data_IF_043452521116
#
_entry.id   IF_043452521116
#
_cell.length_a   1.000
_cell.length_b   1.000
_cell.length_c   1.000
_cell.angle_alpha   90.00
_cell.angle_beta   90.00
_cell.angle_gamma   90.00
#
_symmetry.space_group_name_H-M   'P 1'
#
loop_
_entity.id
_entity.type
_entity.pdbx_description
1 polymer ?
#
# COMPACT_ATOMS: atom_id res chain seq x y z
N UNK A 1 -54.43 35.89 -13.09
CA UNK A 1 -53.97 34.18 -12.69
C UNK A 1 -52.95 33.56 -13.61
N UNK A 2 -52.77 34.19 -14.35
CA UNK A 2 -51.65 33.43 -15.55
C UNK A 2 -50.17 34.13 -15.34
N UNK A 3 -49.85 35.08 -14.56
CA UNK A 3 -48.32 35.60 -14.65
C UNK A 3 -47.72 34.63 -13.16
N UNK A 4 -48.85 33.98 -11.97
CA UNK A 4 -47.97 33.45 -11.02
C UNK A 4 -47.40 31.43 -11.24
N UNK A 5 -47.83 31.28 -12.52
CA UNK A 5 -47.54 29.95 -13.05
C UNK A 5 -46.36 30.08 -14.00
N UNK A 6 -46.09 31.09 -13.78
CA UNK A 6 -44.37 30.94 -14.83
C UNK A 6 -43.30 31.00 -14.04
N UNK A 7 -43.15 31.58 -12.70
CA UNK A 7 -42.43 31.53 -11.48
C UNK A 7 -41.59 30.50 -11.19
N UNK A 8 -43.42 29.19 -11.15
CA UNK A 8 -43.10 27.59 -10.56
C UNK A 8 -42.11 27.63 -11.27
N UNK A 9 -41.90 27.55 -12.67
CA UNK A 9 -41.43 26.32 -13.54
C UNK A 9 -39.91 26.86 -13.33
N UNK A 10 -39.52 28.37 -13.40
CA UNK A 10 -37.67 28.37 -13.26
C UNK A 10 -37.01 28.25 -12.15
N UNK A 11 -37.73 27.43 -11.31
CA UNK A 11 -37.02 27.21 -9.93
C UNK A 11 -36.77 25.81 -9.62
N UNK A 12 -37.27 24.86 -10.64
CA UNK A 12 -37.33 23.29 -10.77
C UNK A 12 -36.30 22.96 -11.77
N UNK A 13 -35.97 23.71 -12.30
CA UNK A 13 -34.84 23.66 -13.53
C UNK A 13 -33.41 23.38 -12.97
N UNK A 14 -32.93 24.30 -12.06
CA UNK A 14 -32.08 24.41 -11.65
C UNK A 14 -31.12 23.54 -10.35
N UNK A 15 -31.84 22.43 -9.78
CA UNK A 15 -31.57 21.09 -8.78
C UNK A 15 -30.94 19.97 -10.10
N UNK A 16 -31.26 19.81 -11.05
CA UNK A 16 -30.68 18.53 -11.75
C UNK A 16 -29.80 19.07 -12.42
N UNK A 17 -28.51 19.32 -11.71
CA UNK A 17 -26.99 19.38 -12.40
C UNK A 17 -26.06 19.41 -11.43
N UNK A 18 -26.29 17.94 -10.18
CA UNK A 18 -24.98 17.31 -9.31
C UNK A 18 -24.98 15.90 -9.96
N UNK A 19 -24.16 15.98 -11.30
CA UNK A 19 -23.93 15.23 -11.76
C UNK A 19 -22.97 14.28 -10.29
N UNK A 20 -23.54 13.01 -9.95
CA UNK A 20 -22.75 12.38 -9.52
C UNK A 20 -21.58 12.05 -10.42
N UNK A 21 -20.07 12.50 -10.81
CA UNK A 21 -19.59 11.42 -11.08
C UNK A 21 -19.33 10.31 -10.34
N UNK A 22 -19.27 8.86 -10.58
CA UNK A 22 -19.09 8.00 -9.67
C UNK A 22 -17.53 7.95 -9.78
N UNK A 23 -17.55 8.23 -7.90
CA UNK A 23 -16.26 8.01 -7.47
C UNK A 23 -15.53 6.68 -7.75
N UNK A 24 -14.49 6.75 -8.77
CA UNK A 24 -14.17 5.23 -8.71
C UNK A 24 -13.69 4.91 -7.48
N UNK A 25 -14.27 3.81 -6.71
CA UNK A 25 -13.67 2.91 -5.70
C UNK A 25 -12.68 2.55 -5.75
N UNK A 26 -11.55 3.40 -5.47
CA UNK A 26 -10.55 2.70 -5.93
C UNK A 26 -9.56 2.06 -4.15
N UNK A 27 -9.84 0.75 -4.25
CA UNK A 27 -9.40 0.10 -2.99
C UNK A 27 -8.17 -0.71 -2.38
N UNK A 28 -7.48 -0.17 -1.47
CA UNK A 28 -6.13 -0.94 -1.17
C UNK A 28 -5.86 -0.59 0.51
N UNK A 29 -5.82 -1.54 0.94
CA UNK A 29 -5.74 -2.11 2.41
C UNK A 29 -4.53 -2.24 2.68
N UNK A 30 -4.32 -1.53 3.83
CA UNK A 30 -2.62 -2.15 5.00
C UNK A 30 -3.00 -2.28 6.42
N UNK A 31 -2.11 -2.78 6.87
CA UNK A 31 -1.97 -3.23 8.12
C UNK A 31 -0.37 -3.95 8.91
N UNK A 32 -0.81 -3.27 10.33
CA UNK A 32 0.37 -3.63 10.74
C UNK A 32 -0.11 -4.78 11.98
N UNK A 33 0.39 -5.90 11.70
CA UNK A 33 0.21 -6.82 12.87
C UNK A 33 1.15 -6.80 13.78
N UNK A 34 1.37 -6.68 15.21
CA UNK A 34 2.46 -6.84 16.39
C UNK A 34 1.54 -7.59 17.36
N UNK A 35 3.05 -8.73 17.58
CA UNK A 35 2.41 -10.03 18.08
C UNK A 35 3.05 -10.15 19.34
N UNK A 36 3.80 -11.75 20.39
CA UNK A 36 4.20 -11.38 20.78
C UNK A 36 5.78 -11.85 20.28
N UNK A 37 6.77 -12.19 21.42
CA UNK A 37 8.06 -12.40 20.39
C UNK A 37 8.59 -10.99 19.95
N UNK A 38 7.87 -9.94 19.61
CA UNK A 38 8.39 -9.34 18.82
C UNK A 38 7.91 -9.25 17.69
N UNK A 39 6.92 -10.10 16.94
CA UNK A 39 6.25 -10.08 15.57
C UNK A 39 5.75 -9.42 14.93
N UNK A 40 6.36 -8.81 14.18
CA UNK A 40 5.56 -7.33 13.36
C UNK A 40 5.61 -7.77 12.09
N UNK A 41 4.56 -7.81 11.47
CA UNK A 41 4.07 -8.26 9.83
C UNK A 41 3.32 -7.13 9.43
N UNK A 42 3.44 -6.94 8.30
CA UNK A 42 2.80 -5.96 7.33
C UNK A 42 1.89 -6.19 6.47
N UNK A 43 1.08 -6.47 6.23
CA UNK A 43 -0.23 -7.12 5.51
C UNK A 43 -0.20 -6.14 4.59
N UNK A 44 -0.52 -6.16 3.30
CA UNK A 44 -1.33 -4.74 2.19
C UNK A 44 -1.99 -6.20 0.75
N UNK A 45 -2.84 -4.90 0.82
CA UNK A 45 -4.07 -5.57 -0.72
C UNK A 45 -3.74 -4.55 -1.53
N UNK A 46 -3.11 -4.94 -2.94
CA UNK A 46 -3.30 -4.29 -3.55
C UNK A 46 -4.45 -4.24 -4.76
N UNK A 47 -5.58 -3.40 -4.61
CA UNK A 47 -6.55 -2.84 -5.30
C UNK A 47 -6.42 -2.29 -6.38
N UNK A 48 -6.97 -2.53 -7.84
CA UNK A 48 -7.28 -1.55 -8.72
C UNK A 48 -7.94 -2.37 -9.98
N UNK A 49 -8.38 -1.60 -10.92
CA UNK A 49 -9.58 -1.82 -11.84
C UNK A 49 -8.94 -2.63 -13.02
N UNK A 50 -7.65 -2.95 -13.25
CA UNK A 50 -7.32 -3.71 -14.08
C UNK A 50 -5.81 -4.45 -13.62
N UNK A 51 -5.00 -5.28 -14.52
CA UNK A 51 -3.85 -5.90 -14.47
C UNK A 51 -2.68 -4.33 -14.14
N UNK A 52 -2.02 -4.57 -13.13
CA UNK A 52 -0.64 -3.19 -13.26
C UNK A 52 0.41 -4.13 -13.65
N UNK A 53 0.44 -5.25 -14.35
CA UNK A 53 1.64 -6.09 -14.60
C UNK A 53 2.98 -6.17 -13.65
N UNK A 54 2.12 -6.74 -12.58
CA UNK A 54 3.28 -6.71 -11.34
C UNK A 54 4.31 -7.68 -11.47
N UNK A 55 5.15 -7.55 -11.34
CA UNK A 55 6.87 -8.46 -11.20
C UNK A 55 7.18 -8.36 -9.85
N UNK A 56 7.50 -8.97 -9.34
CA UNK A 56 8.69 -9.33 -7.62
C UNK A 56 10.40 -8.40 -8.65
N UNK A 57 10.94 -7.73 -7.30
CA UNK A 57 12.44 -7.09 -8.14
C UNK A 57 13.12 -7.55 -7.10
N UNK A 58 14.32 -8.08 -7.33
CA UNK A 58 14.92 -7.57 -5.89
C UNK A 58 16.55 -6.73 -6.35
N UNK A 59 16.25 -5.39 -5.59
CA UNK A 59 16.98 -4.52 -6.08
C UNK A 59 18.27 -3.94 -4.98
N UNK A 60 19.75 -4.69 -5.42
CA UNK A 60 21.09 -4.67 -4.48
C UNK A 60 21.00 -3.42 -3.87
N UNK A 61 22.19 -3.44 -2.88
CA UNK A 61 22.66 -1.84 -2.77
C UNK A 61 23.55 -1.29 -3.67
N UNK A 62 24.02 -0.25 -3.17
CA UNK A 62 24.58 0.38 -4.55
C UNK A 62 24.28 0.91 -5.92
N UNK A 63 22.49 0.92 -6.11
CA UNK A 63 22.27 1.34 -7.24
C UNK A 63 22.22 2.67 -7.16
N UNK A 64 22.36 3.23 -8.61
CA UNK A 64 22.31 4.87 -9.12
C UNK A 64 20.77 5.21 -8.91
N UNK A 65 20.23 6.47 -8.48
CA UNK A 65 18.93 6.47 -8.34
C UNK A 65 18.79 7.58 -8.72
N UNK A 66 17.53 8.55 -9.24
CA UNK A 66 17.16 10.13 -9.11
C UNK A 66 15.22 10.02 -8.58
N UNK A 67 14.86 11.06 -8.27
CA UNK A 67 13.83 11.50 -7.82
C UNK A 67 13.03 11.23 -9.24
N UNK A 68 13.80 11.96 -10.25
CA UNK A 68 13.18 11.82 -11.78
C UNK A 68 12.29 12.76 -12.17
N UNK A 69 12.19 13.45 -11.52
CA UNK A 69 11.49 14.90 -11.73
C UNK A 69 12.00 16.20 -12.34
N UNK A 70 12.90 15.60 -13.15
CA UNK A 70 13.98 16.94 -13.80
C UNK A 70 14.97 17.20 -13.15
N UNK A 71 15.27 19.06 -12.96
CA UNK A 71 16.48 19.64 -12.52
C UNK A 71 15.97 20.06 -11.20
N UNK A 72 16.59 19.69 -10.48
CA UNK A 72 16.66 19.67 -8.36
C UNK A 72 16.67 17.94 -8.22
N UNK A 73 15.97 17.50 -8.72
CA UNK A 73 15.93 16.05 -7.99
C UNK A 73 16.62 15.82 -7.39
N UNK A 74 16.43 15.17 -6.17
CA UNK A 74 17.49 14.45 -5.75
C UNK A 74 18.22 13.03 -6.26
N UNK A 75 19.24 13.07 -6.30
CA UNK A 75 20.07 11.48 -6.41
C UNK A 75 20.81 11.07 -5.06
N UNK A 76 20.57 9.94 -5.48
CA UNK A 76 21.75 8.61 -4.44
C UNK A 76 21.91 7.66 -4.51
N UNK A 77 22.59 6.96 -3.84
CA UNK A 77 22.74 5.73 -4.08
C UNK A 77 22.30 4.50 -3.18
N UNK A 78 21.70 3.67 -3.25
CA UNK A 78 20.75 2.52 -2.72
C UNK A 78 21.57 2.41 -0.95
N UNK A 79 21.05 2.73 -0.11
CA UNK A 79 22.48 2.10 1.05
C UNK A 79 21.95 0.58 1.39
N UNK A 80 20.40 0.23 1.39
CA UNK A 80 19.97 -0.97 1.33
C UNK A 80 19.29 -1.24 -0.03
N UNK A 81 19.80 -3.21 0.31
CA UNK A 81 18.97 -4.23 -1.04
C UNK A 81 17.05 -3.83 -0.12
N UNK A 82 15.98 -4.70 -1.57
CA UNK A 82 14.91 -4.49 -1.25
C UNK A 82 14.51 -5.35 -2.44
N UNK A 83 13.36 -6.11 -1.43
CA UNK A 83 12.76 -6.82 -2.56
C UNK A 83 10.94 -6.24 -2.68
N UNK A 84 10.58 -5.83 -4.12
CA UNK A 84 9.78 -4.73 -4.46
C UNK A 84 8.60 -5.53 -4.89
N UNK A 85 7.20 -5.19 -5.26
CA UNK A 85 6.41 -5.25 -5.98
C UNK A 85 6.15 -4.24 -6.93
N UNK A 86 6.50 -4.60 -8.43
CA UNK A 86 6.12 -3.27 -9.48
C UNK A 86 4.90 -3.05 -9.48
N UNK A 87 4.33 -1.79 -9.92
CA UNK A 87 3.18 -1.02 -10.07
C UNK A 87 3.46 -0.67 -11.83
N UNK A 88 2.73 -0.93 -13.00
CA UNK A 88 2.90 -1.11 -14.23
C UNK A 88 4.51 -1.23 -14.89
N UNK A 89 5.42 -2.10 -13.86
CA UNK A 89 6.56 -1.48 -14.39
C UNK A 89 7.18 0.05 -14.63
N UNK A 90 6.84 0.57 -13.81
CA UNK A 90 7.34 2.08 -13.51
C UNK A 90 7.75 2.67 -12.18
N UNK A 91 6.82 1.90 -11.16
CA UNK A 91 7.01 2.53 -10.01
C UNK A 91 7.16 1.21 -8.68
N UNK A 92 7.63 1.13 -7.82
CA UNK A 92 7.90 0.51 -6.79
C UNK A 92 6.20 0.96 -5.54
N UNK A 93 5.47 -0.22 -5.88
CA UNK A 93 4.08 0.50 -5.61
C UNK A 93 4.08 -0.63 -3.93
N UNK A 94 4.67 -1.59 -3.46
CA UNK A 94 5.09 -2.35 -2.18
C UNK A 94 6.61 -2.63 -2.40
N UNK A 95 6.90 -3.01 -1.00
CA UNK A 95 8.16 -3.18 -0.40
C UNK A 95 8.75 -3.31 0.68
N UNK A 96 9.66 -4.89 1.15
CA UNK A 96 10.34 -4.27 1.97
C UNK A 96 12.29 -4.28 1.85
N UNK A 97 12.99 -3.53 2.79
CA UNK A 97 14.30 -3.90 2.86
C UNK A 97 15.08 -4.83 3.49
N UNK A 98 16.14 -4.94 3.56
CA UNK A 98 17.32 -6.10 4.31
C UNK A 98 17.17 -5.96 5.84
N UNK A 99 16.39 -4.27 5.74
CA UNK A 99 16.49 -3.66 7.78
C UNK A 99 14.48 -4.14 8.04
N UNK A 100 14.26 -4.88 7.25
CA UNK A 100 12.83 -5.07 7.79
C UNK A 100 11.53 -3.51 7.69
N UNK A 101 12.44 -2.35 6.75
CA UNK A 101 11.50 -1.40 6.91
C UNK A 101 10.72 -1.67 5.95
N UNK A 102 9.31 -1.68 5.87
CA UNK A 102 7.92 -1.87 4.86
C UNK A 102 7.71 -0.56 4.58
N UNK A 103 7.69 -0.32 2.45
CA UNK A 103 6.61 0.96 2.12
C UNK A 103 5.60 0.72 1.27
N UNK A 104 4.53 1.31 1.29
CA UNK A 104 3.52 0.91 0.75
C UNK A 104 3.00 2.22 0.25
N UNK A 105 2.40 2.06 -0.99
CA UNK A 105 2.21 3.21 -1.68
C UNK A 105 0.43 2.86 -1.72
N UNK A 106 -0.48 3.89 -1.43
CA UNK A 106 -1.68 3.74 -1.30
C UNK A 106 -2.83 4.75 -2.44
N UNK A 107 -3.58 4.26 -3.18
CA UNK A 107 -5.14 5.41 -3.69
C UNK A 107 -5.46 6.55 -2.88
N UNK A 108 -5.33 7.83 -2.61
CA UNK A 108 -5.83 8.68 -1.73
C UNK A 108 -6.38 10.02 -3.39
N UNK A 109 -7.56 10.03 -3.15
CA UNK A 109 -8.24 10.79 -3.94
C UNK A 109 -7.76 12.08 -3.83
N UNK A 110 -7.79 12.66 -2.37
CA UNK A 110 -7.70 13.65 -1.76
C UNK A 110 -6.17 14.13 -1.91
N UNK A 111 -5.36 13.66 -1.93
CA UNK A 111 -3.78 13.87 -2.15
C UNK A 111 -4.00 15.11 -3.26
N UNK A 112 -3.06 15.61 -2.41
CA UNK A 112 -2.99 17.19 -3.12
C UNK A 112 -1.78 17.53 -2.72
N UNK A 113 -0.75 17.86 -3.94
CA UNK A 113 0.71 18.17 -3.82
C UNK A 113 0.91 19.44 -4.01
N UNK A 114 -0.19 20.26 -4.46
CA UNK A 114 0.05 21.59 -4.25
C UNK A 114 1.11 22.07 -5.59
N UNK A 115 1.51 23.76 -5.72
CA UNK A 115 2.26 24.16 -6.77
C UNK A 115 3.61 24.44 -5.66
N UNK A 116 3.76 24.22 -4.81
CA UNK A 116 4.70 24.43 -4.42
C UNK A 116 6.28 24.20 -5.02
N UNK A 117 7.04 25.35 -5.39
CA UNK A 117 8.41 25.08 -6.01
C UNK A 117 9.59 24.80 -4.46
N UNK A 118 8.68 24.42 -3.31
CA UNK A 118 10.03 24.41 -1.90
C UNK A 118 10.51 22.81 -1.87
N UNK A 119 11.28 22.45 -1.54
CA UNK A 119 11.59 21.15 -1.71
C UNK A 119 11.76 20.12 -3.21
N UNK A 120 12.69 18.89 -2.40
CA UNK A 120 13.60 18.63 -3.49
C UNK A 120 12.36 17.97 -4.13
N UNK A 121 11.76 18.01 -5.85
CA UNK A 121 11.31 17.59 -6.53
C UNK A 121 11.10 15.57 -6.65
N UNK A 122 10.41 14.84 -7.07
CA UNK A 122 10.47 13.72 -6.99
C UNK A 122 9.15 12.94 -7.36
N UNK A 123 9.32 12.06 -8.26
CA UNK A 123 7.85 11.43 -9.08
C UNK A 123 7.61 10.83 -8.05
N UNK A 124 6.24 10.45 -7.92
CA UNK A 124 5.30 9.70 -7.18
C UNK A 124 6.00 8.01 -6.89
N UNK A 125 6.38 7.84 -8.55
CA UNK A 125 6.53 6.12 -8.27
C UNK A 125 8.06 6.35 -7.58
N UNK A 126 8.64 6.91 -7.32
CA UNK A 126 10.23 7.17 -6.97
C UNK A 126 10.20 6.75 -5.13
N UNK A 127 8.84 7.57 -4.52
CA UNK A 127 9.19 7.85 -3.16
C UNK A 127 8.86 6.18 -1.98
N UNK A 128 8.50 5.41 -3.08
CA UNK A 128 8.75 4.26 -2.13
C UNK A 128 10.12 3.77 -1.88
N UNK A 129 10.48 3.96 -3.07
CA UNK A 129 11.68 3.41 -3.46
C UNK A 129 12.76 4.59 -2.57
N UNK A 130 12.90 5.60 -3.15
CA UNK A 130 13.43 6.16 -1.92
C UNK A 130 13.42 6.13 -0.50
N UNK A 131 12.43 5.82 0.10
CA UNK A 131 12.28 5.20 1.47
C UNK A 131 13.21 3.77 1.78
N UNK A 132 12.84 2.87 0.83
CA UNK A 132 13.65 1.61 1.12
C UNK A 132 15.22 1.93 1.07
N UNK A 133 15.34 2.78 -0.22
CA UNK A 133 16.92 2.72 -0.38
C UNK A 133 17.76 3.29 0.71
N UNK A 134 16.98 4.08 1.72
CA UNK A 134 17.80 5.14 1.93
C UNK A 134 17.59 5.03 3.85
N UNK A 135 17.03 4.19 4.29
CA UNK A 135 16.22 4.35 5.73
C UNK A 135 16.28 2.83 6.23
N UNK A 136 16.73 2.76 7.41
CA UNK A 136 16.50 1.70 8.40
C UNK A 136 15.25 1.81 8.95
N UNK A 137 14.99 2.25 9.33
CA UNK A 137 12.99 2.61 10.58
C UNK A 137 12.44 3.80 10.34
N UNK A 138 11.36 3.41 10.70
CA UNK A 138 10.22 4.50 10.46
C UNK A 138 10.54 5.64 10.88
N UNK A 139 11.68 6.37 11.99
CA UNK A 139 12.06 7.28 12.94
C UNK A 139 13.02 8.11 11.92
N UNK A 140 13.49 7.35 11.23
CA UNK A 140 14.97 7.97 10.58
C UNK A 140 13.94 8.46 9.18
N UNK A 141 13.03 7.79 8.66
CA UNK A 141 12.21 8.53 7.42
C UNK A 141 11.55 9.32 7.71
N UNK A 142 10.85 9.14 9.13
CA UNK A 142 9.94 10.92 9.37
C UNK A 142 10.73 11.89 9.87
N UNK A 143 12.05 11.91 10.49
CA UNK A 143 12.87 13.09 10.62
C UNK A 143 13.37 13.66 9.35
N UNK A 144 13.76 12.58 8.26
CA UNK A 144 14.45 13.49 7.10
C UNK A 144 13.13 13.81 6.69
N UNK A 145 11.87 13.36 6.58
CA UNK A 145 11.23 13.80 5.86
C UNK A 145 10.26 15.26 6.25
N UNK A 146 10.69 15.29 7.61
CA UNK A 146 10.54 16.48 8.39
C UNK A 146 11.30 17.77 8.30
N UNK A 147 12.72 17.11 8.01
CA UNK A 147 13.82 18.06 7.90
C UNK A 147 13.76 18.68 6.25
N UNK A 148 13.80 18.08 5.60
CA UNK A 148 13.90 18.04 3.64
C UNK A 148 12.40 17.65 3.19
N UNK A 149 11.17 18.19 3.76
CA UNK A 149 10.29 17.38 2.70
C UNK A 149 10.22 17.34 1.23
N UNK A 150 9.85 16.15 0.15
CA UNK A 150 10.06 16.20 -0.97
C UNK A 150 8.82 16.92 -1.35
N UNK A 151 9.05 17.51 -2.79
CA UNK A 151 7.45 18.01 -3.41
C UNK A 151 7.73 16.69 -4.78
N UNK A 152 6.21 16.31 -3.99
CA UNK A 152 6.06 15.09 -4.79
C UNK A 152 5.61 15.56 -6.03
N UNK A 153 5.64 15.05 -7.28
CA UNK A 153 5.10 15.22 -8.69
C UNK A 153 4.47 14.17 -9.48
N UNK A 154 3.38 14.13 -9.28
CA UNK A 154 2.55 12.46 -9.74
C UNK A 154 1.96 13.12 -11.57
N UNK A 155 3.16 12.43 -12.12
CA UNK A 155 2.33 12.31 -13.91
C UNK A 155 1.17 11.40 -13.70
N UNK A 156 0.64 11.14 -14.80
CA UNK A 156 -0.69 10.37 -15.26
C UNK A 156 0.11 9.53 -15.40
N UNK A 157 -0.72 8.10 -15.11
CA UNK A 157 -0.68 6.21 -14.84
C UNK A 157 -1.13 5.91 -16.36
N UNK A 158 -0.54 4.84 -16.58
CA UNK A 158 -0.48 4.21 -18.19
C UNK A 158 -1.79 4.29 -18.85
N UNK A 159 -2.63 4.12 -17.44
CA UNK A 159 -4.18 4.00 -17.67
C UNK A 159 -4.68 5.15 -18.13
N UNK A 160 -3.93 6.70 -17.94
CA UNK A 160 -4.46 7.94 -18.15
C UNK A 160 -4.98 8.27 -16.48
N UNK A 161 -5.49 7.67 -15.57
CA UNK A 161 -5.07 8.13 -13.92
C UNK A 161 -4.76 9.13 -13.55
N UNK A 162 -5.07 9.15 -12.27
CA UNK A 162 -4.34 10.92 -11.60
C UNK A 162 -3.74 9.59 -10.86
N UNK A 163 -2.47 9.53 -10.43
CA UNK A 163 -1.42 8.91 -9.53
C UNK A 163 -1.65 9.90 -8.27
N UNK A 164 -2.43 9.64 -7.67
CA UNK A 164 -3.21 10.52 -6.23
C UNK A 164 -2.66 9.47 -5.29
N UNK A 165 -1.85 9.71 -4.74
CA UNK A 165 -0.91 8.47 -3.87
C UNK A 165 -0.78 8.76 -1.96
N UNK A 166 -0.80 7.69 -0.86
CA UNK A 166 -0.52 8.53 0.27
C UNK A 166 0.92 7.08 0.00
N UNK A 167 1.69 7.26 1.40
CA UNK A 167 2.59 6.62 1.94
C UNK A 167 2.35 5.80 2.71
N UNK A 168 2.55 4.55 3.14
CA UNK A 168 2.66 4.30 4.53
C UNK A 168 4.10 3.18 4.85
N UNK A 169 4.75 3.44 6.02
CA UNK A 169 5.94 3.10 6.32
C UNK A 169 5.44 2.08 7.43
N UNK A 170 6.21 1.19 8.05
CA UNK A 170 6.20 0.21 9.31
C UNK A 170 8.24 -0.57 9.25
N UNK A 171 8.26 -0.55 10.35
CA UNK A 171 8.98 -1.37 10.72
C UNK A 171 9.20 -2.21 12.13
N UNK A 172 10.53 -3.53 11.82
CA UNK A 172 10.78 -4.54 12.99
C UNK A 172 10.09 -4.48 14.55
N UNK A 173 10.29 -2.97 14.56
CA UNK A 173 9.68 -2.09 16.12
C UNK A 173 8.44 -2.01 16.38
N UNK A 174 7.63 -2.41 15.20
CA UNK A 174 5.93 -2.32 15.10
C UNK A 174 5.53 -0.57 14.85
N UNK A 175 7.10 0.11 14.84
CA UNK A 175 6.84 1.21 14.80
C UNK A 175 5.91 1.74 13.44
N UNK A 176 5.13 2.83 13.11
CA UNK A 176 4.29 3.04 11.59
C UNK A 176 4.06 4.48 12.20
N UNK A 177 4.20 4.96 10.40
CA UNK A 177 3.91 6.24 10.36
C UNK A 177 3.13 6.50 9.20
N UNK A 178 2.27 7.37 8.45
CA UNK A 178 1.62 7.80 7.30
C UNK A 178 1.81 8.90 7.01
N UNK A 179 1.98 9.56 5.13
CA UNK A 179 2.59 10.18 5.07
C UNK A 179 1.30 10.85 3.93
N UNK A 180 0.94 12.02 3.98
CA UNK A 180 -0.08 12.58 3.00
C UNK A 180 -0.12 13.79 2.65
N UNK A 181 -0.39 14.42 1.44
CA UNK A 181 -0.22 15.65 1.06
C UNK A 181 -1.63 16.01 0.95
N UNK A 182 -1.99 16.90 1.97
CA UNK A 182 -3.23 17.09 1.94
C UNK A 182 -3.33 19.23 1.37
N UNK A 183 -4.08 19.88 0.60
CA UNK A 183 -3.69 20.56 0.54
C UNK A 183 -2.07 21.59 -0.09
N UNK A 184 -1.20 20.77 -0.23
CA UNK A 184 -0.07 21.17 -0.85
C UNK A 184 0.42 21.27 0.38
N UNK A 185 0.62 20.54 1.28
CA UNK A 185 1.29 20.19 2.70
C UNK A 185 1.29 18.95 3.38
N UNK A 186 2.43 18.53 3.33
CA UNK A 186 2.70 17.12 4.16
C UNK A 186 2.18 16.95 5.80
N UNK A 187 1.55 15.72 5.43
CA UNK A 187 1.13 15.58 7.03
C UNK A 187 1.95 14.13 7.29
N UNK A 188 2.07 14.25 8.36
CA UNK A 188 2.93 13.20 9.15
C UNK A 188 1.79 12.53 10.36
N UNK A 189 1.54 11.30 9.96
CA UNK A 189 0.96 9.80 11.32
C UNK A 189 1.66 9.59 11.38
N UNK A 190 2.33 9.33 12.45
CA UNK A 190 3.84 8.49 13.73
C UNK A 190 3.35 8.47 15.01
N UNK A 191 3.62 7.06 14.80
CA UNK A 191 3.00 6.22 16.37
C UNK A 191 2.52 5.08 15.36
N UNK A 192 2.81 3.79 17.27
CA UNK A 192 2.53 2.90 16.97
C UNK A 192 1.42 2.07 16.80
N UNK A 193 0.10 3.39 17.39
CA UNK A 193 -1.07 3.33 17.38
C UNK A 193 -1.81 3.11 15.66
N UNK A 194 -1.22 3.80 14.78
CA UNK A 194 -1.81 3.63 13.25
C UNK A 194 -1.43 2.11 12.67
N UNK A 195 -2.19 1.78 13.16
CA UNK A 195 -1.93 0.23 12.29
C UNK A 195 -2.48 -0.30 11.19
N UNK A 196 -3.54 0.79 10.43
CA UNK A 196 -4.61 0.24 9.44
C UNK A 196 -3.87 1.89 8.58
N UNK A 197 -4.43 1.52 7.28
CA UNK A 197 -4.25 2.59 6.17
C UNK A 197 -5.29 1.91 5.23
N UNK A 198 -6.15 2.99 4.54
CA UNK A 198 -6.67 2.13 3.53
C UNK A 198 -6.73 3.54 2.43
N UNK A 199 -7.60 3.71 1.85
CA UNK A 199 -7.74 4.90 0.77
C UNK A 199 -8.62 6.45 1.49
N UNK A 200 -9.64 6.64 0.87
CA UNK A 200 -10.57 7.74 0.60
C UNK A 200 -10.99 7.74 2.12
N UNK A 201 -11.81 8.70 2.79
CA UNK A 201 -11.29 9.82 3.05
C UNK A 201 -9.62 10.03 3.78
N UNK A 202 -9.34 11.33 3.75
CA UNK A 202 -8.09 11.53 4.41
C UNK A 202 -8.06 9.96 5.74
N UNK A 203 -6.64 10.38 6.71
CA UNK A 203 -6.38 9.63 7.37
C UNK A 203 -6.77 10.10 8.74
N UNK A 204 -6.96 10.96 8.88
CA UNK A 204 -7.89 11.69 10.46
C UNK A 204 -9.36 11.79 9.95
N UNK A 205 -9.96 12.11 8.79
CA UNK A 205 -10.91 11.35 8.56
C UNK A 205 -11.74 9.82 9.03
N UNK A 206 -10.39 9.18 8.37
CA UNK A 206 -10.57 7.55 8.79
C UNK A 206 -10.88 7.35 10.44
N UNK A 207 -9.75 7.87 11.08
CA UNK A 207 -9.66 8.10 12.26
C UNK A 207 -11.02 8.19 13.14
N UNK A 208 -11.56 9.22 12.90
CA UNK A 208 -12.77 9.78 13.11
C UNK A 208 -14.21 8.83 12.64
N UNK A 209 -14.29 8.16 11.81
CA UNK A 209 -15.28 7.50 11.48
C UNK A 209 -15.23 5.99 11.96
N UNK A 210 -13.72 5.53 12.67
CA UNK A 210 -13.23 4.55 12.97
C UNK A 210 -13.54 4.63 14.54
N UNK A 211 -13.13 5.46 15.23
CA UNK A 211 -14.03 5.81 16.84
C UNK A 211 -15.55 6.36 16.66
N UNK A 212 -16.20 6.32 15.67
CA UNK A 212 -17.54 6.04 15.91
C UNK A 212 -17.82 4.72 16.01
N UNK A 213 -17.26 3.64 15.03
CA UNK A 213 -17.56 2.37 14.70
C UNK A 213 -17.29 1.73 16.28
N UNK A 214 -15.98 1.81 17.07
CA UNK A 214 -15.49 1.39 17.81
C UNK A 214 -16.55 1.56 19.48
N UNK A 215 -17.22 2.55 19.52
CA UNK A 215 -18.20 2.65 20.62
C UNK A 215 -19.43 1.81 19.73
N UNK A 216 -19.62 1.57 18.66
CA UNK A 216 -20.66 0.14 18.59
C UNK A 216 -20.53 -1.29 18.96
N UNK A 217 -19.10 -1.52 18.50
CA UNK A 217 -18.51 -2.42 19.46
C UNK A 217 -18.70 -3.33 18.03
N UNK A 218 -17.65 -4.41 17.48
CA UNK A 218 -17.50 -5.30 16.28
C UNK A 218 -18.51 -6.50 17.02
N UNK A 219 -18.40 -7.18 17.74
CA UNK A 219 -19.05 -8.16 17.83
C UNK A 219 -20.90 -8.03 17.65
N UNK A 220 -20.87 -6.89 18.10
CA UNK A 220 -22.73 -6.47 17.22
C UNK A 220 -22.48 -6.35 16.15
N UNK A 221 -22.10 -5.58 15.13
CA UNK A 221 -22.11 -5.00 13.84
C UNK A 221 -20.64 -4.48 13.24
N UNK A 222 -20.69 -4.78 12.23
CA UNK A 222 -19.57 -4.25 11.65
C UNK A 222 -20.19 -3.59 10.10
N UNK A 223 -19.57 -2.86 9.34
CA UNK A 223 -20.05 -2.37 8.33
C UNK A 223 -19.27 -2.94 6.80
N UNK A 224 -20.41 -3.51 6.08
CA UNK A 224 -20.09 -4.67 5.29
C UNK A 224 -19.92 -3.95 3.87
N UNK A 225 -19.84 -2.99 3.54
CA UNK A 225 -19.61 -2.53 2.02
C UNK A 225 -17.77 -2.61 1.65
N UNK A 226 -17.62 -2.55 0.31
CA UNK A 226 -16.20 -2.31 -0.04
C UNK A 226 -15.78 -1.05 -0.19
N UNK A 227 -16.33 0.03 0.74
CA UNK A 227 -15.61 1.62 0.83
C UNK A 227 -14.55 1.41 1.67
N UNK A 228 -13.50 2.55 1.39
CA UNK A 228 -12.41 2.03 2.01
C UNK A 228 -12.45 2.70 3.25
N UNK A 229 -13.92 3.41 4.09
CA UNK A 229 -13.62 3.33 5.38
C UNK A 229 -14.59 2.74 6.11
N UNK A 230 -15.27 1.70 5.35
CA UNK A 230 -16.15 0.23 5.69
C UNK A 230 -14.64 -0.67 6.39
N UNK A 231 -13.61 -1.24 4.81
CA UNK A 231 -12.37 -1.78 5.06
C UNK A 231 -11.69 -1.39 6.04
N UNK A 232 -11.46 -0.05 6.40
CA UNK A 232 -10.81 0.59 7.50
C UNK A 232 -11.08 -0.16 8.88
N UNK A 233 -12.39 -0.02 8.55
CA UNK A 233 -13.09 -0.65 10.27
C UNK A 233 -13.38 -1.98 10.30
N UNK A 234 -13.16 -2.83 9.51
CA UNK A 234 -13.20 -3.84 9.52
C UNK A 234 -11.57 -4.61 9.58
N UNK A 235 -10.58 -4.07 9.36
CA UNK A 235 -9.21 -4.20 9.37
C UNK A 235 -8.50 -3.97 10.92
N UNK A 236 -8.83 -2.44 11.28
CA UNK A 236 -9.01 -2.59 12.73
C UNK A 236 -9.11 -3.28 13.88
N UNK A 237 -11.03 -3.31 13.28
CA UNK A 237 -11.50 -4.95 14.44
C UNK A 237 -10.63 -5.95 14.53
N UNK A 238 -10.75 -6.84 13.22
CA UNK A 238 -9.87 -7.77 13.10
C UNK A 238 -8.77 -7.91 13.29
N UNK A 239 -8.01 -6.92 13.34
CA UNK A 239 -6.52 -6.85 13.94
C UNK A 239 -6.40 -6.87 15.04
N UNK A 240 -7.56 -6.16 15.62
CA UNK A 240 -7.67 -6.25 17.15
C UNK A 240 -8.19 -7.52 17.90
N UNK A 241 -8.92 -8.18 17.37
CA UNK A 241 -9.73 -9.18 17.86
C UNK A 241 -8.98 -10.70 17.66
N UNK A 242 -7.86 -10.62 16.73
CA UNK A 242 -6.70 -11.38 16.45
C UNK A 242 -5.91 -11.36 17.64
N UNK A 243 -6.07 -12.94 17.91
CA UNK A 243 -4.67 -13.41 19.18
C UNK A 243 -3.09 -13.01 18.72
N UNK A 244 -2.57 -12.09 19.59
CA UNK A 244 -1.01 -11.98 19.68
C UNK A 244 -0.13 -12.63 20.46
N UNK A 245 -0.32 -14.31 20.50
CA UNK A 245 0.11 -15.41 21.11
C UNK A 245 -0.28 -15.95 20.54
N UNK A 246 0.68 -17.72 20.76
CA UNK A 246 0.61 -18.83 20.40
C UNK A 246 -0.95 -19.70 20.57
N UNK A 247 -1.49 -19.72 19.47
CA UNK A 247 -3.24 -20.43 20.04
C UNK A 247 -2.97 -21.90 20.03
N UNK A 248 -2.97 -22.24 21.15
CA UNK A 248 -3.07 -23.59 21.19
C UNK A 248 -3.91 -25.08 20.77
N UNK A 249 -4.81 -23.94 19.95
CA UNK A 249 -6.16 -24.85 19.41
C UNK A 249 -5.60 -25.09 17.91
N UNK A 250 -4.96 -23.94 17.37
CA UNK A 250 -4.24 -24.09 15.83
C UNK A 250 -2.89 -24.39 15.79
N UNK A 251 -2.11 -23.80 16.22
CA UNK A 251 -0.48 -24.08 16.64
C UNK A 251 0.12 -25.62 15.58
N UNK A 252 -0.85 -26.79 16.05
CA UNK A 252 -0.23 -27.88 15.23
C UNK A 252 -0.84 -28.15 13.59
N UNK A 253 -1.84 -27.18 13.26
CA UNK A 253 -1.97 -27.64 12.14
C UNK A 253 -0.98 -26.03 11.39
N UNK A 254 -0.25 -25.09 12.04
CA UNK A 254 0.28 -24.45 11.47
C UNK A 254 2.05 -25.14 11.16
N UNK A 255 2.09 -24.70 9.34
CA UNK A 255 3.57 -24.89 9.36
C UNK A 255 5.18 -24.52 10.42
N UNK A 256 5.66 -25.82 10.53
CA UNK A 256 6.43 -26.15 11.51
C UNK A 256 6.16 -25.63 13.33
N UNK A 257 4.64 -25.30 13.27
CA UNK A 257 4.01 -25.21 14.60
C UNK A 257 4.87 -23.56 15.24
N UNK A 258 5.17 -23.33 14.62
CA UNK A 258 6.13 -21.99 15.32
C UNK A 258 4.97 -20.45 15.18
N UNK A 259 4.99 -19.66 16.17
CA UNK A 259 4.04 -18.67 16.34
C UNK A 259 4.28 -17.81 14.81
N UNK A 260 5.61 -17.58 14.70
CA UNK A 260 5.79 -16.49 13.96
C UNK A 260 4.76 -17.06 12.47
N UNK A 261 4.44 -18.65 11.64
CA UNK A 261 3.83 -18.92 10.52
C UNK A 261 2.12 -18.87 11.30
N UNK A 262 2.07 -18.79 12.31
CA UNK A 262 0.93 -18.31 12.62
C UNK A 262 0.52 -17.09 12.70
N UNK A 263 1.37 -16.24 13.09
CA UNK A 263 1.11 -14.78 12.88
C UNK A 263 0.76 -14.46 11.41
N UNK A 264 1.61 -14.96 10.47
CA UNK A 264 1.35 -14.67 9.41
C UNK A 264 0.83 -14.91 8.43
N UNK A 265 -0.19 -16.58 8.76
CA UNK A 265 -1.43 -16.78 8.61
C UNK A 265 -2.49 -16.09 9.01
N UNK A 266 -2.37 -16.00 10.19
CA UNK A 266 -3.38 -14.24 10.93
C UNK A 266 -3.64 -12.99 9.70
N UNK A 267 -2.40 -12.51 9.89
CA UNK A 267 -2.14 -11.70 8.69
C UNK A 267 -2.95 -11.67 7.83
N UNK A 268 -2.55 -12.50 6.86
CA UNK A 268 -3.40 -12.82 5.72
C UNK A 268 -4.78 -13.25 5.90
N UNK A 269 -5.23 -13.66 6.64
CA UNK A 269 -6.05 -13.92 7.02
C UNK A 269 -7.66 -12.60 7.51
N UNK A 270 -6.89 -11.99 8.20
CA UNK A 270 -7.37 -10.46 7.84
C UNK A 270 -7.11 -9.73 6.54
N UNK A 271 -6.14 -9.45 5.92
CA UNK A 271 -6.07 -9.11 4.82
C UNK A 271 -7.15 -10.16 3.80
N UNK A 272 -7.55 -10.92 3.34
CA UNK A 272 -8.47 -11.93 2.99
C UNK A 272 -10.00 -11.17 3.17
N UNK A 273 -10.13 -11.19 4.15
CA UNK A 273 -11.56 -10.26 4.97
C UNK A 273 -11.96 -8.90 4.87
N UNK A 274 -10.86 -7.68 4.12
CA UNK A 274 -10.78 -7.11 3.58
C UNK A 274 -10.43 -6.72 2.32
N UNK A 275 -10.87 -7.94 1.50
CA UNK A 275 -10.06 -8.06 0.19
C UNK A 275 -11.58 -8.01 -0.90
N UNK A 276 -11.31 -7.18 -1.84
CA UNK A 276 -12.43 -6.97 -2.90
C UNK A 276 -12.70 -7.92 -3.55
N UNK A 277 -13.62 -8.79 -3.92
CA UNK A 277 -13.56 -9.92 -4.96
C UNK A 277 -12.73 -9.97 -6.41
N UNK A 278 -12.17 -10.81 -6.74
CA UNK A 278 -12.30 -10.56 -8.25
C UNK A 278 -12.78 -10.34 -8.92
N UNK A 279 -13.32 -9.44 -10.02
CA UNK A 279 -14.45 -9.48 -10.79
C UNK A 279 -15.88 -8.44 -10.41
N UNK A 280 -15.58 -8.41 -9.47
CA UNK A 280 -16.78 -7.67 -8.63
C UNK A 280 -17.06 -6.20 -9.73
N UNK A 281 -18.25 -6.21 -9.89
CA UNK A 281 -19.41 -5.23 -10.95
C UNK A 281 -20.49 -4.97 -9.96
N UNK A 282 -20.86 -3.37 -10.24
CA UNK A 282 -22.49 -3.48 -9.89
C UNK A 282 -22.77 -2.59 -10.97
N UNK A 283 -24.58 -2.52 -11.22
CA UNK A 283 -25.19 -2.03 -11.90
C UNK A 283 -24.08 -0.32 -12.19
N UNK A 284 -24.18 -0.01 -13.79
CA UNK A 284 -23.59 1.56 -13.80
C UNK A 284 -22.08 1.70 -13.51
N UNK A 285 -21.54 0.83 -12.94
CA UNK A 285 -20.00 0.46 -12.37
C UNK A 285 -19.62 -0.30 -12.90
N UNK A 286 -19.14 -0.98 -14.02
CA UNK A 286 -18.11 -1.99 -14.48
C UNK A 286 -16.73 -1.64 -14.07
N UNK A 287 -15.71 -2.40 -13.43
CA UNK A 287 -14.69 -3.15 -13.13
C UNK A 287 -14.44 -2.20 -12.09
N UNK A 288 -15.19 -1.80 -10.95
CA UNK A 288 -14.84 -1.81 -9.36
C UNK A 288 -13.45 -1.93 -9.07
N UNK A 289 -12.27 -1.35 -8.80
CA UNK A 289 -11.10 -2.11 -7.92
C UNK A 289 -11.37 -3.13 -7.71
N UNK A 290 -10.78 -4.18 -7.65
CA UNK A 290 -10.62 -5.97 -7.56
C UNK A 290 -9.25 -6.01 -6.83
N UNK A 291 -9.10 -6.59 -5.56
CA UNK A 291 -8.01 -7.30 -4.80
C UNK A 291 -7.38 -8.11 -6.02
N UNK A 292 -5.89 -7.71 -6.58
CA UNK A 292 -5.18 -8.23 -7.76
C UNK A 292 -4.39 -9.35 -7.10
N UNK A 293 -4.01 -8.79 -5.53
CA UNK A 293 -2.38 -9.48 -5.41
C UNK A 293 -2.92 -8.72 -3.36
N UNK A 294 -2.08 -9.80 -2.53
CA UNK A 294 -2.13 -9.31 -0.94
C UNK A 294 -0.62 -9.88 -0.98
N UNK A 295 0.14 -8.95 0.00
CA UNK A 295 1.30 -8.77 0.61
C UNK A 295 1.37 -9.44 2.03
N UNK A 296 2.66 -10.19 2.63
CA UNK A 296 2.75 -10.04 4.04
C UNK A 296 4.00 -9.93 4.64
N UNK A 297 4.35 -9.00 5.10
CA UNK A 297 5.77 -8.81 4.86
C UNK A 297 5.97 -9.29 6.53
N UNK A 298 6.81 -10.34 6.60
CA UNK A 298 7.48 -10.66 8.20
C UNK A 298 8.67 -9.71 8.31
N UNK A 299 8.47 -8.73 9.18
CA UNK A 299 9.75 -7.91 9.04
C UNK A 299 10.94 -8.50 10.24
N UNK A 300 10.10 -8.96 11.20
CA UNK A 300 11.11 -9.88 11.92
C UNK A 300 12.15 -10.34 11.60
N UNK A 301 11.41 -12.00 10.91
CA UNK A 301 11.95 -12.83 10.00
C UNK A 301 12.56 -12.32 9.08
N UNK A 302 12.42 -11.02 8.22
CA UNK A 302 12.90 -10.87 6.72
C UNK A 302 12.18 -11.71 5.54
N UNK A 303 10.81 -12.25 5.41
CA UNK A 303 9.89 -13.00 4.85
C UNK A 303 9.02 -11.73 4.11
N UNK A 304 9.30 -12.32 2.61
CA UNK A 304 8.40 -11.24 1.65
C UNK A 304 7.34 -12.00 1.24
N UNK A 305 5.89 -12.49 2.02
CA UNK A 305 4.91 -13.21 1.04
C UNK A 305 4.26 -12.52 0.10
N UNK A 306 3.32 -13.34 -1.12
CA UNK A 306 3.11 -12.45 -1.87
C UNK A 306 2.04 -14.04 -1.96
N UNK A 307 0.77 -13.09 -2.32
CA UNK A 307 -0.52 -14.02 -2.25
C UNK A 307 -1.22 -13.32 -3.37
N UNK A 308 -1.69 -14.07 -4.60
CA UNK A 308 -2.13 -13.46 -5.96
C UNK A 308 -3.65 -14.25 -5.42
N UNK A 309 -4.52 -12.92 -6.65
CA UNK A 309 -5.83 -13.34 -6.60
C UNK A 309 -5.93 -14.34 -7.64
N UNK A 310 -5.06 -14.09 -8.39
CA UNK A 310 -5.69 -14.80 -9.80
C UNK A 310 -5.30 -16.89 -9.52
N UNK A 311 -4.03 -16.93 -8.40
CA UNK A 311 -4.14 -18.25 -8.50
C UNK A 311 -4.08 -18.46 -6.52
N UNK A 312 -4.29 -20.15 -6.31
CA UNK A 312 -4.22 -20.04 -5.20
C UNK A 312 -3.28 -20.72 -4.55
N UNK A 313 -2.34 -20.36 -4.89
CA UNK A 313 -1.04 -20.46 -4.52
C UNK A 313 -0.69 -19.11 -3.54
N UNK A 314 0.09 -19.38 -2.45
CA UNK A 314 1.12 -18.03 -1.92
C UNK A 314 2.24 -18.45 -2.13
N UNK A 315 3.12 -18.05 -1.99
CA UNK A 315 4.64 -18.25 -2.32
C UNK A 315 5.27 -16.92 -1.30
N UNK A 316 6.34 -17.40 -0.90
CA UNK A 316 7.24 -16.25 -0.62
C UNK A 316 8.97 -15.96 -0.70
N UNK A 317 9.54 -14.97 -0.55
CA UNK A 317 10.94 -14.53 -0.20
C UNK A 317 11.52 -14.93 1.03
N UNK A 318 12.57 -15.54 0.52
CA UNK A 318 13.21 -15.44 2.46
C UNK A 318 14.22 -14.59 1.96
N UNK A 319 14.82 -13.68 2.76
CA UNK A 319 15.49 -12.49 2.24
C UNK A 319 16.94 -13.18 2.94
N UNK A 320 16.84 -14.27 3.43
CA UNK A 320 18.70 -15.06 3.59
C UNK A 320 18.76 -15.54 2.62
N UNK A 321 18.33 -15.75 1.71
CA UNK A 321 18.31 -16.63 0.34
C UNK A 321 18.67 -15.53 -0.74
N UNK A 322 18.66 -14.36 -0.53
CA UNK A 322 18.88 -13.44 -1.32
C UNK A 322 20.21 -12.38 -1.00
N UNK A 323 21.12 -12.53 -1.90
CA UNK A 323 22.08 -11.67 -1.90
C UNK A 323 21.91 -10.07 -2.40
N UNK A 324 22.03 -9.30 -1.49
CA UNK A 324 21.87 -7.56 -1.57
C UNK A 324 23.21 -7.08 -1.86
N UNK A 325 24.52 -7.66 -2.25
CA UNK A 325 25.41 -6.92 -2.65
C UNK A 325 25.58 -6.21 -3.49
N UNK A 326 26.79 -4.93 -3.17
CA UNK A 326 26.70 -3.94 -4.51
C UNK A 326 27.03 -4.80 -5.90
N UNK A 327 27.68 -5.74 -6.04
CA UNK A 327 29.05 -6.49 -6.51
C UNK A 327 27.62 -7.46 -7.80
N UNK A 328 26.51 -7.53 -7.29
CA UNK A 328 25.07 -8.31 -7.83
C UNK A 328 24.35 -7.36 -8.83
N UNK A 329 23.90 -7.81 -9.81
CA UNK A 329 22.68 -7.37 -10.30
C UNK A 329 21.42 -7.52 -9.88
N UNK A 330 20.76 -6.43 -10.52
CA UNK A 330 18.52 -6.47 -9.81
C UNK A 330 18.61 -7.74 -10.52
N UNK A 331 17.56 -8.48 -9.72
CA UNK A 331 16.78 -9.55 -10.18
C UNK A 331 15.49 -9.50 -10.42
N UNK A 332 14.65 -10.13 -11.56
CA UNK A 332 13.20 -10.13 -11.19
C UNK A 332 12.35 -11.55 -11.35
N UNK A 333 11.46 -11.79 -11.05
CA UNK A 333 10.60 -12.90 -10.81
C UNK A 333 9.21 -12.56 -11.54
N UNK A 334 8.99 -12.84 -12.37
CA UNK A 334 7.98 -12.33 -13.46
C UNK A 334 6.61 -13.29 -13.46
N UNK A 335 5.63 -12.63 -12.92
CA UNK A 335 4.34 -12.60 -12.12
C UNK A 335 3.42 -12.26 -13.29
N UNK A 336 3.44 -11.45 -14.07
CA UNK A 336 3.01 -10.66 -15.10
C UNK A 336 3.21 -11.53 -16.23
N UNK A 337 1.54 -11.87 -16.94
CA UNK A 337 1.61 -13.32 -17.70
C UNK A 337 1.03 -14.33 -17.46
N UNK A 338 0.46 -14.47 -16.51
CA UNK A 338 0.30 -15.58 -15.90
C UNK A 338 0.91 -16.51 -14.55
N UNK A 339 2.13 -16.14 -14.71
CA UNK A 339 3.04 -16.86 -14.06
C UNK A 339 2.98 -17.22 -12.40
N UNK A 340 3.05 -18.43 -11.78
CA UNK A 340 2.50 -18.79 -10.55
C UNK A 340 3.96 -19.48 -9.97
N UNK A 341 4.28 -19.09 -8.60
CA UNK A 341 4.88 -20.17 -7.63
C UNK A 341 4.17 -20.11 -6.50
N UNK A 342 4.75 -21.14 -5.83
CA UNK A 342 4.45 -21.96 -4.13
C UNK A 342 5.57 -21.89 -3.17
N UNK A 343 5.84 -22.03 -2.17
CA UNK A 343 6.80 -22.36 -1.67
C UNK A 343 8.04 -20.95 -1.53
N UNK A 344 8.96 -21.15 -1.23
CA UNK A 344 10.22 -20.42 -0.89
C UNK A 344 10.45 -20.39 -2.43
N UNK A 345 10.67 -18.76 -3.38
CA UNK A 345 10.67 -18.64 -4.75
C UNK A 345 12.33 -17.90 -4.90
N UNK A 346 13.03 -17.46 -3.67
CA UNK A 346 14.17 -17.15 -3.82
C UNK A 346 15.38 -17.22 -4.78
N UNK A 347 14.99 -18.79 -5.65
CA UNK A 347 15.90 -19.53 -6.71
C UNK A 347 15.29 -19.13 -7.89
N UNK A 348 14.24 -18.53 -7.88
CA UNK A 348 13.54 -18.44 -9.32
C UNK A 348 13.60 -16.93 -9.85
N UNK A 349 14.17 -16.09 -9.60
CA UNK A 349 14.74 -14.62 -9.57
C UNK A 349 15.58 -15.07 -10.60
N UNK A 350 15.86 -14.23 -11.58
CA UNK A 350 16.76 -14.17 -12.55
C UNK A 350 16.75 -12.62 -13.06
N UNK A 351 18.75 -12.68 -13.43
CA UNK A 351 19.32 -11.39 -13.50
C UNK A 351 18.48 -10.82 -14.62
N UNK A 352 18.06 -9.49 -14.50
CA UNK A 352 17.60 -8.21 -15.67
C UNK A 352 17.35 -7.42 -15.06
N UNK A 353 18.17 -6.00 -16.32
CA UNK A 353 18.04 -4.52 -16.50
C UNK A 353 16.73 -4.81 -15.87
N UNK A 354 16.86 -3.20 -14.48
CA UNK A 354 15.73 -2.85 -13.86
C UNK A 354 14.65 -2.47 -15.07
N UNK A 355 13.32 -1.78 -14.53
CA UNK A 355 12.68 -1.46 -15.81
C UNK A 355 12.84 0.36 -15.03
N UNK A 356 12.23 1.08 -15.77
CA UNK A 356 12.50 2.26 -15.90
C UNK A 356 11.49 2.81 -15.13
N UNK A 357 12.03 3.52 -14.25
CA UNK A 357 10.76 4.15 -13.26
C UNK A 357 10.35 5.39 -13.77
N UNK A 358 8.93 5.96 -13.69
CA UNK A 358 8.17 7.15 -14.14
C UNK A 358 9.13 8.15 -14.23
N UNK A 359 9.08 8.88 -15.41
CA UNK A 359 9.60 10.58 -14.92
C UNK A 359 9.22 11.53 -15.49
N UNK A 360 8.99 12.78 -15.48
CA UNK A 360 8.18 14.04 -15.84
C UNK A 360 9.24 14.01 -17.45
N UNK A 361 8.72 14.31 -18.32
CA UNK A 361 9.38 14.30 -19.54
C UNK A 361 9.78 16.33 -19.69
#
# INVERSE_FOLDING_TARGET
MIRQKLLAAATAAMMAGASFLPSVALACTRTVYVGDDNTVITGRNMDWMEDMQTDLWVFPRGMARSGNAGEGSPEWTSKYGSVIASGYNIASADGMNEKGLVANLLYLAESDYGDSKTGAPMVIGMWAQYVLDNFASVSETVQAMQDKPLRIIAPKLPNGSAATLHLSISDATGDSAIFEYIGGKLVIHHGKQYKVMTNSPTFDQQLALNAYWERIGGDTFLPGTNSAADRFVRASFLLGATTKSTDKNFISAVPGQTYAHQAVAQSLSVMRSVSVPLGITTPGQPNIASTLWRTASDQTNLVYYFDSATTPNTFWVNFADIDFAETVKPKKLAIAGGHYYAGNAADSFVESEPFTFMSVK
#
